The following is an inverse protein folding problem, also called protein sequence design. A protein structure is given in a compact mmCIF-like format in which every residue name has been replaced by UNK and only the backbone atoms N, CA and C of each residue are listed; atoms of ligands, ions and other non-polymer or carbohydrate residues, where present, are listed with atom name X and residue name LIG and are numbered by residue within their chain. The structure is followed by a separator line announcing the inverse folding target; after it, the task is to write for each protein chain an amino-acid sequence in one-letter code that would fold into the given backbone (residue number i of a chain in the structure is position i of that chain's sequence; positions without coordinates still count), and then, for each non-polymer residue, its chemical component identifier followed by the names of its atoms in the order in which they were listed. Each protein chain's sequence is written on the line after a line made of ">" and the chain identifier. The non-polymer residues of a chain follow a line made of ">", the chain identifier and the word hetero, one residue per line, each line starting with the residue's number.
data_IF_778184017567
#
_entry.id   IF_778184017567
#
_cell.length_a   1.000
_cell.length_b   1.000
_cell.length_c   1.000
_cell.angle_alpha   90.00
_cell.angle_beta   90.00
_cell.angle_gamma   90.00
#
_symmetry.space_group_name_H-M   'P 1'
#
loop_
_entity.id
_entity.type
_entity.pdbx_description
1 polymer ?
#
# COMPACT_ATOMS: atom_id res chain seq x y z
N UNK A 1 4.54 2.29 -16.46
CA UNK A 1 4.58 1.42 -15.39
C UNK A 1 3.17 2.07 -15.10
N UNK A 2 2.28 1.25 -14.90
CA UNK A 2 1.08 1.49 -14.20
C UNK A 2 0.81 1.24 -12.72
N UNK A 3 0.70 1.61 -12.17
CA UNK A 3 -0.07 1.79 -10.69
C UNK A 3 -0.65 1.78 -9.97
N UNK A 4 -1.51 0.64 -9.12
CA UNK A 4 -3.11 0.95 -8.82
C UNK A 4 -2.81 1.23 -7.48
N UNK A 5 -3.61 2.18 -6.86
CA UNK A 5 -3.39 2.56 -5.05
C UNK A 5 -4.60 2.21 -4.67
N UNK A 6 -5.17 1.29 -3.80
CA UNK A 6 -6.33 0.55 -3.67
C UNK A 6 -6.52 0.98 -2.40
N UNK A 7 -8.21 1.59 -1.52
CA UNK A 7 -8.40 1.61 -0.15
C UNK A 7 -9.63 0.91 -0.23
N UNK A 8 -9.95 0.65 0.88
CA UNK A 8 -11.67 1.02 1.19
C UNK A 8 -11.94 2.08 2.57
N UNK A 9 -10.94 3.12 2.52
CA UNK A 9 -11.62 4.06 3.31
C UNK A 9 -11.45 5.72 3.08
N UNK A 10 -12.54 6.18 2.63
CA UNK A 10 -12.22 7.79 2.73
C UNK A 10 -11.23 8.38 3.38
N UNK A 11 -11.49 8.42 4.29
CA UNK A 11 -9.64 8.53 5.40
C UNK A 11 -9.13 8.50 4.98
N UNK A 12 -8.50 7.25 4.03
CA UNK A 12 -6.95 7.41 3.59
C UNK A 12 -6.80 7.82 2.48
N UNK A 13 -8.01 8.62 1.80
CA UNK A 13 -7.39 9.28 0.41
C UNK A 13 -6.14 10.32 0.57
N UNK A 14 -6.53 11.26 1.72
CA UNK A 14 -5.15 12.08 1.82
C UNK A 14 -3.78 11.41 1.63
N UNK A 15 -3.77 10.34 2.18
CA UNK A 15 -2.45 9.51 1.92
C UNK A 15 -1.96 9.09 0.54
N UNK A 16 -3.11 8.32 0.32
CA UNK A 16 -3.54 8.05 -1.24
C UNK A 16 -2.65 8.72 -2.56
N UNK A 17 -3.42 9.92 -2.00
CA UNK A 17 -3.03 10.87 -3.77
C UNK A 17 -1.70 11.47 -3.03
N UNK A 18 -1.28 11.68 -1.67
CA UNK A 18 0.01 12.52 -1.81
C UNK A 18 1.24 11.02 -2.09
N UNK A 19 0.81 9.73 -2.05
CA UNK A 19 1.74 8.76 -2.28
C UNK A 19 1.83 8.88 -3.94
N UNK A 20 0.30 8.66 -4.50
CA UNK A 20 0.42 9.13 -6.28
C UNK A 20 1.58 10.32 -6.85
N UNK A 21 1.63 11.62 -6.12
CA UNK A 21 2.30 12.46 -5.75
C UNK A 21 3.87 12.03 -6.04
N UNK A 22 4.00 11.59 -4.88
CA UNK A 22 5.14 10.92 -4.91
C UNK A 22 6.11 9.88 -5.72
N UNK A 23 5.05 9.28 -5.92
CA UNK A 23 5.31 7.96 -7.21
C UNK A 23 5.85 8.49 -8.34
N UNK A 24 4.83 9.41 -8.72
CA UNK A 24 4.71 10.41 -9.99
C UNK A 24 5.75 11.32 -9.70
N UNK A 25 6.70 11.59 -9.21
CA UNK A 25 8.07 12.34 -8.90
C UNK A 25 9.18 11.48 -8.96
N UNK A 26 9.12 10.23 -8.62
CA UNK A 26 10.21 9.52 -8.21
C UNK A 26 10.37 8.67 -9.59
N UNK A 27 9.15 8.00 -10.16
CA UNK A 27 9.14 7.18 -11.11
C UNK A 27 8.74 7.59 -11.94
N UNK A 28 9.24 7.61 -13.46
CA UNK A 28 8.80 8.89 -14.58
C UNK A 28 9.41 7.87 -15.91
N UNK A 29 8.47 7.37 -16.95
CA UNK A 29 7.34 7.17 -16.69
C UNK A 29 6.43 6.30 -16.27
N UNK A 30 5.27 7.18 -15.37
CA UNK A 30 4.42 6.45 -14.30
C UNK A 30 2.95 6.99 -14.81
N UNK A 31 1.86 5.95 -14.86
CA UNK A 31 0.21 5.99 -14.64
C UNK A 31 0.12 5.40 -13.48
N UNK A 32 -0.91 6.54 -12.43
CA UNK A 32 -1.37 5.82 -11.43
C UNK A 32 -2.89 5.89 -11.26
N UNK A 33 -3.48 4.92 -10.68
CA UNK A 33 -5.14 4.72 -10.57
C UNK A 33 -5.23 5.08 -8.99
N UNK A 34 -5.89 5.75 -8.43
CA UNK A 34 -6.15 5.35 -7.02
C UNK A 34 -7.71 5.41 -7.09
N UNK A 35 -8.01 4.31 -6.40
CA UNK A 35 -9.66 3.40 -5.95
C UNK A 35 -9.91 3.27 -4.93
N UNK A 36 -11.09 3.86 -4.56
CA UNK A 36 -11.46 3.80 -3.18
C UNK A 36 -12.88 2.92 -3.16
N UNK A 37 -12.73 1.59 -2.88
CA UNK A 37 -13.73 0.84 -2.21
C UNK A 37 -14.76 0.81 -1.16
N UNK A 38 -16.48 0.42 -1.48
CA UNK A 38 -16.94 1.68 -0.36
C UNK A 38 -16.76 0.60 1.20
N UNK A 39 -16.27 -0.60 0.73
CA UNK A 39 -15.69 -1.45 1.89
C UNK A 39 -14.66 -2.82 1.53
N UNK A 40 -14.11 -3.29 2.96
CA UNK A 40 -13.05 -4.48 2.49
C UNK A 40 -13.61 -5.46 1.65
N UNK A 41 -14.91 -5.79 2.24
CA UNK A 41 -15.55 -6.68 1.20
C UNK A 41 -15.23 -6.41 -0.12
N UNK A 42 -15.81 -5.11 -0.88
CA UNK A 42 -15.57 -5.19 -2.19
C UNK A 42 -14.68 -4.55 -2.81
N UNK A 43 -13.46 -4.07 -1.65
CA UNK A 43 -12.17 -4.33 -2.19
C UNK A 43 -11.34 -5.59 -2.21
N UNK A 44 -11.94 -7.05 -1.45
CA UNK A 44 -11.33 -8.17 -1.93
C UNK A 44 -11.69 -8.92 -3.42
N UNK A 45 -13.26 -8.33 -3.17
CA UNK A 45 -14.22 -8.76 -4.97
C UNK A 45 -13.43 -8.28 -6.08
N UNK A 46 -13.17 -6.83 -5.58
CA UNK A 46 -12.64 -6.46 -7.16
C UNK A 46 -10.88 -6.35 -7.09
N UNK A 47 -9.79 -7.01 -6.20
CA UNK A 47 -8.76 -7.42 -6.43
C UNK A 47 -7.93 -7.71 -7.76
N UNK A 48 -8.87 -8.32 -7.72
CA UNK A 48 -8.67 -9.36 -9.03
C UNK A 48 -8.40 -8.65 -10.31
N UNK A 49 -9.48 -7.47 -10.40
CA UNK A 49 -9.30 -6.59 -11.49
C UNK A 49 -8.43 -6.11 -11.85
N UNK A 50 -7.14 -5.58 -10.65
CA UNK A 50 -5.80 -5.13 -11.48
C UNK A 50 -4.74 -6.14 -11.55
N UNK A 51 -5.09 -6.76 -11.82
CA UNK A 51 -4.07 -7.85 -12.67
C UNK A 51 -3.15 -7.62 -13.77
N UNK A 52 -3.65 -6.67 -14.74
CA UNK A 52 -3.23 -5.80 -15.24
C UNK A 52 -2.30 -4.84 -15.17
N UNK A 53 -2.12 -4.37 -13.60
CA UNK A 53 -0.88 -3.39 -13.79
C UNK A 53 0.39 -4.06 -13.18
N UNK A 54 1.02 -2.75 -13.18
CA UNK A 54 2.41 -3.63 -13.25
C UNK A 54 2.66 -3.74 -11.62
N UNK A 55 2.07 -3.11 -10.97
CA UNK A 55 2.50 -2.77 -9.09
C UNK A 55 0.99 -2.45 -8.43
N UNK A 56 0.32 -3.07 -7.38
CA UNK A 56 -0.72 -2.61 -6.50
C UNK A 56 -0.43 -2.30 -5.19
N UNK A 57 -0.55 -1.63 -5.05
CA UNK A 57 -0.63 -1.17 -3.43
C UNK A 57 -1.91 -0.86 -2.60
N UNK A 58 -2.01 -1.95 -1.90
CA UNK A 58 -3.16 -1.97 -1.09
C UNK A 58 -2.83 -0.99 0.30
N UNK A 59 -4.15 -0.31 0.31
CA UNK A 59 -3.89 0.57 2.06
C UNK A 59 -5.02 0.39 2.94
N UNK A 60 -4.87 -0.30 3.83
CA UNK A 60 -6.00 -0.28 4.62
C UNK A 60 -5.62 0.14 6.38
N UNK A 61 -6.46 1.15 6.86
CA UNK A 61 -6.33 1.46 7.86
C UNK A 61 -7.16 1.37 9.02
N UNK A 62 -7.47 0.56 9.99
CA UNK A 62 -8.95 -0.58 10.47
C UNK A 62 -8.24 0.03 12.24
N UNK A 63 -9.55 0.21 12.89
CA UNK A 63 -9.54 0.29 14.20
C UNK A 63 -9.64 -1.32 15.01
N UNK A 64 -10.67 -2.00 15.26
CA UNK A 64 -10.48 -3.35 15.86
C UNK A 64 -10.34 -4.35 14.78
N UNK A 65 -9.92 -4.90 15.08
CA UNK A 65 -9.30 -6.39 13.81
C UNK A 65 -10.97 -6.88 13.60
N UNK A 66 -11.15 -6.97 12.32
CA UNK A 66 -12.18 -7.58 11.54
C UNK A 66 -12.14 -8.68 10.83
N UNK A 67 -12.86 -9.59 10.66
CA UNK A 67 -13.10 -10.80 10.12
C UNK A 67 -12.76 -9.95 8.67
N UNK A 68 -13.12 -9.17 7.88
CA UNK A 68 -13.31 -8.81 6.61
C UNK A 68 -11.41 -8.16 6.40
N UNK A 69 -10.63 -7.82 7.40
CA UNK A 69 -9.46 -7.56 7.18
C UNK A 69 -8.79 -9.04 7.36
N UNK A 70 -8.92 -9.71 7.73
CA UNK A 70 -8.19 -11.32 7.84
C UNK A 70 -8.65 -11.66 6.26
N UNK A 71 -9.65 -11.78 5.63
CA UNK A 71 -10.33 -12.46 4.66
C UNK A 71 -9.37 -11.45 2.73
N UNK A 72 -9.03 -10.33 3.34
CA UNK A 72 -8.47 -9.39 2.75
C UNK A 72 -7.00 -9.59 2.54
N UNK A 73 -6.46 -10.32 3.78
CA UNK A 73 -5.06 -10.93 3.78
C UNK A 73 -4.96 -11.88 3.23
N UNK A 74 -5.96 -12.85 3.03
CA UNK A 74 -5.64 -14.21 2.68
C UNK A 74 -5.76 -13.82 1.09
N UNK A 75 -6.85 -12.96 0.35
CA UNK A 75 -6.85 -12.28 -0.65
C UNK A 75 -5.72 -12.29 -1.55
N UNK A 76 -4.54 -11.22 -0.18
CA UNK A 76 -3.26 -10.73 -1.18
C UNK A 76 -2.91 -11.81 -1.02
N UNK A 77 -2.63 -12.93 -0.37
CA UNK A 77 -1.72 -13.99 -0.46
C UNK A 77 -1.83 -14.94 -1.70
N UNK A 78 -3.42 -14.97 -2.18
CA UNK A 78 -3.71 -15.61 -3.39
C UNK A 78 -3.36 -15.26 -4.29
N UNK A 79 -3.30 -13.47 -4.58
CA UNK A 79 -3.48 -13.06 -5.52
C UNK A 79 -2.27 -12.74 -6.23
N UNK A 80 -1.19 -12.49 -5.01
CA UNK A 80 0.60 -12.62 -5.10
C UNK A 80 0.96 -14.07 -5.79
N UNK A 81 0.40 -15.07 -5.38
CA UNK A 81 0.46 -16.19 -5.55
C UNK A 81 -0.07 -16.70 -7.13
N UNK A 82 -1.29 -15.71 -7.29
CA UNK A 82 -1.46 -16.04 -9.04
C UNK A 82 -0.64 -14.97 -10.09
N UNK A 83 0.51 -14.30 -9.39
CA UNK A 83 1.43 -13.31 -10.32
C UNK A 83 1.49 -12.44 -10.44
N UNK A 84 0.61 -11.51 -9.51
CA UNK A 84 0.23 -10.22 -9.33
C UNK A 84 1.38 -9.48 -8.25
N UNK A 85 1.52 -8.71 -8.59
CA UNK A 85 2.74 -7.44 -7.97
C UNK A 85 2.24 -6.76 -7.17
N UNK A 86 1.89 -6.94 -5.87
CA UNK A 86 0.72 -6.37 -4.41
C UNK A 86 1.77 -5.99 -3.71
N UNK A 87 1.89 -4.69 -3.18
CA UNK A 87 2.59 -4.41 -1.78
C UNK A 87 1.47 -3.72 -1.21
N UNK A 88 1.44 -4.45 0.12
CA UNK A 88 0.06 -4.15 0.82
C UNK A 88 0.66 -3.13 2.63
N UNK A 89 -0.24 -2.54 2.83
CA UNK A 89 0.50 -1.47 4.12
C UNK A 89 -1.54 -1.81 4.66
N UNK A 90 -1.32 -2.56 5.54
CA UNK A 90 -2.88 -2.81 6.43
C UNK A 90 -2.10 -2.45 7.90
N UNK A 91 -2.60 -1.92 8.77
CA UNK A 91 -2.29 -1.26 9.77
C UNK A 91 -2.95 -0.84 10.81
N UNK A 92 -3.49 -1.05 12.10
CA UNK A 92 -4.36 -1.17 12.87
C UNK A 92 -4.13 0.35 13.29
N UNK A 93 -5.21 1.00 13.56
CA UNK A 93 -4.90 2.25 13.85
C UNK A 93 -6.57 2.79 14.20
N UNK A 94 -6.78 3.23 15.68
CA UNK A 94 -7.83 3.81 16.28
C UNK A 94 -8.23 5.19 15.79
N UNK A 95 -7.14 5.54 15.68
CA UNK A 95 -7.53 7.04 15.46
C UNK A 95 -7.38 7.54 14.04
N UNK A 96 -8.59 7.91 13.16
CA UNK A 96 -8.75 8.12 11.85
C UNK A 96 -7.57 9.18 11.84
N UNK A 97 -6.68 9.13 10.58
CA UNK A 97 -5.66 9.79 9.82
C UNK A 97 -6.29 11.31 9.76
N UNK A 98 -6.10 11.90 10.66
CA UNK A 98 -6.52 13.39 11.46
C UNK A 98 -6.08 14.50 10.72
N UNK A 99 -4.79 14.51 9.91
CA UNK A 99 -3.76 15.67 9.83
C UNK A 99 -3.21 15.21 9.04
N UNK A 100 -2.71 16.55 8.31
CA UNK A 100 -1.28 16.32 6.95
C UNK A 100 -0.74 15.81 7.32
N UNK A 101 -0.20 15.99 8.24
CA UNK A 101 1.41 15.66 9.17
C UNK A 101 1.36 13.97 9.34
N UNK A 102 0.09 13.46 9.55
CA UNK A 102 -0.19 12.50 9.48
C UNK A 102 -0.02 11.42 8.50
N UNK A 103 -0.31 11.67 7.28
CA UNK A 103 -0.59 11.57 6.14
C UNK A 103 0.97 11.85 5.63
N UNK A 104 1.79 12.85 5.74
CA UNK A 104 3.15 12.42 5.38
C UNK A 104 3.79 11.16 6.18
N UNK A 105 3.96 11.05 7.62
CA UNK A 105 4.25 10.14 8.03
C UNK A 105 4.18 8.89 7.62
N UNK A 106 3.14 8.64 7.44
CA UNK A 106 2.45 7.39 6.76
C UNK A 106 2.97 6.99 4.79
N UNK A 107 2.74 8.39 4.33
CA UNK A 107 3.51 8.28 2.98
C UNK A 107 5.02 7.84 2.60
N UNK A 108 5.80 8.78 3.87
CA UNK A 108 7.25 8.39 3.94
C UNK A 108 7.52 7.07 4.17
N UNK A 109 6.65 6.59 4.93
CA UNK A 109 6.73 5.05 5.73
C UNK A 109 6.47 3.73 4.59
N UNK A 110 5.44 3.91 3.51
CA UNK A 110 5.25 3.98 2.17
C UNK A 110 6.28 3.38 1.21
N UNK A 111 7.56 4.95 1.03
CA UNK A 111 7.84 5.02 0.37
C UNK A 111 9.53 4.20 0.91
N UNK A 112 9.30 4.62 1.89
CA UNK A 112 10.66 3.63 2.42
C UNK A 112 10.43 2.55 2.67
N UNK A 113 9.18 2.04 2.33
CA UNK A 113 9.26 0.26 2.45
C UNK A 113 9.25 -0.11 0.72
N UNK A 114 9.16 1.21 -0.19
CA UNK A 114 9.19 0.64 -1.40
C UNK A 114 10.47 0.41 -1.91
N UNK A 115 10.86 1.82 -1.71
CA UNK A 115 12.49 1.74 -2.76
C UNK A 115 13.44 1.59 -1.45
N UNK A 116 13.33 1.33 -0.29
CA UNK A 116 14.27 0.95 0.65
C UNK A 116 14.35 2.12 1.43
N UNK A 117 15.27 2.03 2.89
CA UNK A 117 15.99 3.18 3.20
C UNK A 117 16.85 3.75 2.04
N UNK A 118 17.27 4.85 1.63
CA UNK A 118 18.14 5.81 0.95
C UNK A 118 19.53 5.24 1.71
N UNK A 119 20.31 4.99 1.89
CA UNK A 119 21.86 4.59 1.84
C UNK A 119 21.56 4.65 3.62
N UNK A 120 21.43 3.54 3.84
CA UNK A 120 22.42 3.17 5.63
C UNK A 120 23.72 3.11 5.36
N UNK A 121 24.66 4.30 5.77
CA UNK A 121 25.88 4.30 5.40
C UNK A 121 26.03 2.83 6.37
N UNK A 122 26.93 1.91 5.90
CA UNK A 122 27.09 0.68 7.15
C UNK A 122 27.91 0.96 8.39
N UNK A 123 26.82 0.51 9.24
CA UNK A 123 27.19 0.32 10.00
C UNK A 123 26.77 -1.18 11.08
N UNK A 124 27.40 -2.35 10.43
CA UNK A 124 27.04 -3.66 10.61
C UNK A 124 26.36 -3.88 12.24
N UNK A 125 24.98 -4.60 11.80
CA UNK A 125 24.36 -5.98 12.40
C UNK A 125 23.15 -6.27 11.36
N UNK A 126 23.29 -7.32 11.34
CA UNK A 126 22.14 -7.71 10.51
C UNK A 126 20.93 -8.53 11.39
N UNK A 127 19.82 -8.31 10.53
CA UNK A 127 18.84 -9.33 10.76
C UNK A 127 17.85 -9.09 9.58
N UNK A 128 18.09 -10.49 8.91
CA UNK A 128 17.73 -10.93 7.70
C UNK A 128 16.03 -11.07 7.91
N UNK A 129 15.40 -9.73 7.02
CA UNK A 129 14.19 -10.15 6.24
C UNK A 129 14.99 -9.90 5.05
N UNK A 130 14.33 -11.49 3.92
CA UNK A 130 14.09 -11.34 2.75
C UNK A 130 13.29 -10.37 2.11
N UNK A 131 13.40 -8.92 1.38
CA UNK A 131 12.68 -7.84 0.59
C UNK A 131 13.08 -7.91 -0.98
N UNK A 132 12.24 -7.92 -1.51
CA UNK A 132 12.27 -7.78 -3.08
C UNK A 132 11.86 -6.71 -3.13
N UNK A 133 12.97 -5.69 -3.42
CA UNK A 133 13.40 -4.38 -4.05
C UNK A 133 12.16 -4.11 -5.02
N UNK A 134 11.79 -3.60 -5.63
CA UNK A 134 11.24 -3.14 -6.54
C UNK A 134 12.52 -3.07 -8.05
#
# INVERSE_FOLDING_TARGET
>A
MKIAIVTSNASELPVSKRLSEELENQIKPVSISVEVFPSVLELISGLHSFMHFDLVIVLLYYGAESHDVRMLMEKIVEERSAGMKLVSFVEQNDDAIGSDDEALRITDLILKRLFGEGRKKSDGTGEKGSYTTL
#
